data_IF_662871478489
#
_entry.id   IF_662871478489
#
_cell.length_a   1.000
_cell.length_b   1.000
_cell.length_c   1.000
_cell.angle_alpha   90.00
_cell.angle_beta   90.00
_cell.angle_gamma   90.00
#
_symmetry.space_group_name_H-M   'P 1'
#
loop_
_entity.id
_entity.type
_entity.pdbx_description
1 polymer ?
#
# COMPACT_ATOMS: atom_id res chain seq x y z
N UNK A 1 -25.21 -16.98 15.02
CA UNK A 1 -24.46 -16.16 15.89
C UNK A 1 -23.36 -15.52 15.49
N UNK A 2 -22.43 -16.29 14.78
CA UNK A 2 -21.08 -16.33 14.02
C UNK A 2 -20.98 -14.74 13.30
N UNK A 3 -22.42 -14.88 12.75
CA UNK A 3 -22.64 -13.83 11.19
C UNK A 3 -22.62 -12.27 11.83
N UNK A 4 -23.54 -12.02 12.85
CA UNK A 4 -23.62 -11.02 13.66
C UNK A 4 -22.45 -10.43 14.01
N UNK A 5 -21.39 -11.25 14.91
CA UNK A 5 -19.99 -10.62 14.99
C UNK A 5 -19.64 -10.23 14.13
N UNK A 6 -19.42 -11.08 13.37
CA UNK A 6 -18.25 -11.02 11.99
C UNK A 6 -18.87 -9.15 11.34
N UNK A 7 -19.89 -9.13 11.19
CA UNK A 7 -20.94 -7.91 10.82
C UNK A 7 -20.62 -6.34 11.95
N UNK A 8 -20.76 -6.93 12.85
CA UNK A 8 -20.39 -5.95 14.19
C UNK A 8 -19.04 -5.64 14.02
N UNK A 9 -18.09 -6.41 13.93
CA UNK A 9 -16.64 -6.49 13.72
C UNK A 9 -16.70 -5.22 12.39
N UNK A 10 -16.95 -6.06 11.62
CA UNK A 10 -16.39 -4.93 10.24
C UNK A 10 -17.07 -3.61 10.36
N UNK A 11 -18.49 -3.61 11.13
CA UNK A 11 -18.84 -2.13 11.29
C UNK A 11 -17.88 -1.50 12.13
N UNK A 12 -17.48 -1.71 13.01
CA UNK A 12 -16.54 -1.40 14.30
C UNK A 12 -15.33 -0.97 13.71
N UNK A 13 -14.84 -1.51 12.51
CA UNK A 13 -13.50 -1.11 11.92
C UNK A 13 -13.55 -0.43 10.59
N UNK A 14 -14.92 0.17 10.07
CA UNK A 14 -15.51 1.01 9.56
C UNK A 14 -15.33 2.52 10.39
N UNK A 15 -16.12 2.50 11.22
CA UNK A 15 -16.74 3.34 12.08
C UNK A 15 -15.39 4.10 12.46
N UNK A 16 -14.49 3.47 12.70
CA UNK A 16 -12.86 3.92 13.39
C UNK A 16 -11.84 4.42 12.87
N UNK A 17 -12.49 3.54 11.04
CA UNK A 17 -11.76 4.27 10.03
C UNK A 17 -12.03 5.88 9.67
N UNK A 18 -13.49 5.60 9.92
CA UNK A 18 -14.13 6.89 9.02
C UNK A 18 -13.94 8.11 10.83
N UNK A 19 -13.75 7.61 11.63
CA UNK A 19 -13.67 8.89 12.84
C UNK A 19 -12.14 9.02 12.60
N UNK A 20 -11.29 8.43 12.25
CA UNK A 20 -10.09 9.32 12.08
C UNK A 20 -9.86 10.43 10.46
N UNK A 21 -10.46 9.52 9.46
CA UNK A 21 -10.44 10.49 8.49
C UNK A 21 -10.99 11.61 8.17
N UNK A 22 -12.39 11.75 9.57
CA UNK A 22 -12.86 12.95 9.57
C UNK A 22 -12.46 13.75 10.28
N UNK A 23 -11.54 13.02 11.86
CA UNK A 23 -10.49 13.86 12.60
C UNK A 23 -9.72 14.91 11.29
N UNK A 24 -9.05 14.02 10.60
CA UNK A 24 -7.57 14.43 10.35
C UNK A 24 -8.62 15.48 8.74
N UNK A 25 -9.68 15.64 8.09
CA UNK A 25 -10.14 16.20 7.56
C UNK A 25 -10.87 17.49 8.35
N UNK A 26 -10.79 17.71 9.56
CA UNK A 26 -11.04 18.80 10.61
C UNK A 26 -9.94 19.41 10.70
N UNK A 27 -9.09 18.75 10.92
CA UNK A 27 -7.60 19.25 11.40
C UNK A 27 -7.16 19.93 10.29
N UNK A 28 -7.10 19.44 9.35
CA UNK A 28 -7.08 20.32 7.80
C UNK A 28 -7.33 21.42 7.84
N UNK A 29 -9.08 21.49 8.03
CA UNK A 29 -9.36 22.53 8.00
C UNK A 29 -9.52 23.61 8.59
N UNK A 30 -9.11 23.36 9.97
CA UNK A 30 -8.16 24.09 11.20
C UNK A 30 -7.27 25.13 10.64
N UNK A 31 -6.09 24.37 10.24
CA UNK A 31 -4.95 24.43 9.70
C UNK A 31 -5.17 25.55 8.29
N UNK A 32 -6.38 25.01 7.39
CA UNK A 32 -6.83 26.39 6.20
C UNK A 32 -7.12 27.35 6.38
N UNK A 33 -7.85 27.72 7.67
CA UNK A 33 -8.01 28.97 8.18
C UNK A 33 -7.05 29.75 8.41
N UNK A 34 -5.90 29.18 9.14
CA UNK A 34 -4.68 30.60 10.21
C UNK A 34 -3.88 30.09 9.06
N UNK A 35 -3.57 28.94 8.41
CA UNK A 35 -2.95 29.16 6.97
C UNK A 35 -2.86 28.89 5.91
N UNK A 36 -2.95 28.87 4.59
CA UNK A 36 -3.52 28.07 3.43
C UNK A 36 -2.38 27.09 3.03
N UNK A 37 -1.18 27.76 2.88
CA UNK A 37 0.07 27.26 2.52
C UNK A 37 0.48 26.50 2.89
N UNK A 38 0.51 26.42 4.55
CA UNK A 38 0.56 25.17 5.37
C UNK A 38 0.11 23.72 5.58
N UNK A 39 -1.46 24.59 5.12
CA UNK A 39 -2.50 23.80 5.02
C UNK A 39 -2.24 22.62 3.95
N UNK A 40 -1.94 23.25 2.63
CA UNK A 40 -1.70 22.49 0.97
C UNK A 40 -0.16 21.69 1.35
N UNK A 41 1.01 22.41 1.70
CA UNK A 41 1.76 21.66 2.03
C UNK A 41 1.56 20.49 3.05
N UNK A 42 1.19 20.64 4.03
CA UNK A 42 0.75 19.37 5.03
C UNK A 42 -0.08 18.58 4.03
N UNK A 43 -1.32 18.88 3.56
CA UNK A 43 -2.08 17.79 2.78
C UNK A 43 -1.31 16.77 1.42
N UNK A 44 -0.47 17.58 1.25
CA UNK A 44 0.59 17.45 -0.27
C UNK A 44 1.56 16.02 0.65
N UNK A 45 2.42 16.54 1.25
CA UNK A 45 2.88 15.82 2.38
C UNK A 45 2.44 14.14 2.37
N UNK A 46 1.44 14.58 3.35
CA UNK A 46 0.76 13.49 3.78
C UNK A 46 0.37 12.14 2.53
N UNK A 47 -0.47 13.05 1.33
CA UNK A 47 -0.11 11.56 0.63
C UNK A 47 0.79 11.88 -0.46
N UNK A 48 2.22 12.36 -0.35
CA UNK A 48 3.24 11.79 -0.68
C UNK A 48 3.80 10.82 0.00
N UNK A 49 3.74 11.21 1.73
CA UNK A 49 4.47 9.78 2.12
C UNK A 49 3.72 8.77 2.13
N UNK A 50 1.91 8.64 1.68
CA UNK A 50 1.59 7.55 1.46
C UNK A 50 1.98 7.00 0.50
N UNK A 51 2.01 7.43 -0.86
CA UNK A 51 2.74 7.31 -2.46
C UNK A 51 3.59 6.31 -2.08
N UNK A 52 4.90 7.00 -1.36
CA UNK A 52 5.93 6.42 -1.39
C UNK A 52 5.94 5.18 -0.78
N UNK A 53 5.30 5.15 0.83
CA UNK A 53 4.48 3.87 1.47
C UNK A 53 4.16 2.57 0.29
N UNK A 54 2.91 2.83 -0.59
CA UNK A 54 2.98 2.31 -1.25
C UNK A 54 3.95 2.02 -2.31
N UNK A 55 4.67 3.01 -2.74
CA UNK A 55 6.13 2.58 -3.75
C UNK A 55 6.68 1.40 -2.49
N UNK A 56 7.35 1.65 -1.48
CA UNK A 56 8.34 0.53 -0.70
C UNK A 56 7.53 -0.27 -0.56
N UNK A 57 6.15 -0.54 -0.50
CA UNK A 57 5.39 -2.09 -0.24
C UNK A 57 5.67 -3.14 -1.26
N UNK A 58 5.17 -2.43 -2.40
CA UNK A 58 5.55 -2.67 -3.57
C UNK A 58 6.77 -3.18 -4.21
N UNK A 59 7.57 -2.49 -4.12
CA UNK A 59 9.19 -3.15 -4.23
C UNK A 59 9.54 -4.37 -3.33
N UNK A 60 9.40 -4.05 -2.00
CA UNK A 60 9.65 -5.38 -1.04
C UNK A 60 9.57 -6.55 -1.49
N UNK A 61 7.90 -6.47 -1.92
CA UNK A 61 7.44 -7.67 -2.40
C UNK A 61 7.54 -8.28 -3.61
N UNK A 62 8.22 -7.55 -4.77
CA UNK A 62 8.28 -7.45 -5.76
C UNK A 62 9.00 -9.11 -6.29
N UNK A 63 9.85 -9.52 -5.47
CA UNK A 63 10.54 -11.08 -5.46
C UNK A 63 9.29 -11.82 -5.71
N UNK A 64 8.00 -12.03 -4.54
CA UNK A 64 7.61 -12.65 -3.81
C UNK A 64 5.56 -12.36 -4.70
N UNK A 65 5.88 -11.23 -5.51
CA UNK A 65 4.69 -11.04 -6.07
C UNK A 65 4.52 -11.31 -7.70
N UNK A 66 3.21 -11.95 -8.37
CA UNK A 66 3.57 -12.24 -9.68
C UNK A 66 2.38 -11.24 -10.08
N UNK A 67 1.91 -10.72 -9.22
CA UNK A 67 0.94 -9.75 -9.55
C UNK A 67 0.89 -8.47 -9.93
N UNK A 68 1.48 -8.38 -11.68
CA UNK A 68 1.68 -7.07 -12.65
C UNK A 68 0.50 -6.14 -11.84
N UNK A 69 -0.72 -5.74 -11.41
CA UNK A 69 -1.20 -5.21 -10.61
C UNK A 69 -0.90 -4.23 -9.66
N UNK A 70 0.28 -4.88 -8.48
CA UNK A 70 0.40 -4.07 -7.81
C UNK A 70 1.58 -3.75 -8.31
N UNK A 71 2.58 -4.08 -8.84
CA UNK A 71 3.96 -3.82 -9.40
C UNK A 71 3.33 -2.77 -9.74
N UNK A 72 3.00 -2.51 -11.24
CA UNK A 72 2.32 -1.19 -11.86
C UNK A 72 1.97 0.06 -11.15
N UNK A 73 0.98 -0.58 -10.16
CA UNK A 73 0.71 0.85 -9.53
C UNK A 73 1.73 1.37 -8.40
N UNK A 74 2.67 0.35 -7.67
CA UNK A 74 3.42 0.23 -6.92
C UNK A 74 4.36 1.27 -7.04
N UNK A 75 5.05 0.46 -8.74
CA UNK A 75 5.94 2.04 -9.47
C UNK A 75 5.60 3.36 -9.64
N UNK A 76 4.54 2.84 -9.97
CA UNK A 76 4.03 4.66 -10.72
C UNK A 76 4.02 5.45 -9.18
N UNK A 77 3.72 4.70 -8.14
CA UNK A 77 3.40 5.84 -7.20
C UNK A 77 4.59 6.67 -6.43
N UNK A 78 5.74 5.74 -6.79
CA UNK A 78 6.96 6.63 -6.81
C UNK A 78 7.43 7.76 -7.34
N UNK A 79 6.94 7.66 -8.79
CA UNK A 79 7.06 9.06 -9.70
C UNK A 79 6.39 10.04 -9.31
N UNK A 80 4.58 9.30 -9.50
CA UNK A 80 3.50 10.29 -8.82
C UNK A 80 4.25 11.43 -7.63
N UNK A 81 3.91 10.48 -6.44
CA UNK A 81 4.82 11.02 -5.35
C UNK A 81 6.31 12.35 -5.43
N UNK A 82 6.99 11.59 -6.40
CA UNK A 82 8.39 12.33 -6.84
C UNK A 82 7.84 14.04 -7.29
N UNK A 83 7.18 13.96 -8.41
CA UNK A 83 5.89 14.77 -9.15
C UNK A 83 5.56 15.52 -8.63
N UNK A 84 4.53 15.02 -7.49
CA UNK A 84 3.59 15.56 -6.19
C UNK A 84 4.43 16.45 -5.49
N UNK A 85 5.78 16.17 -5.21
CA UNK A 85 6.75 16.84 -4.15
C UNK A 85 7.25 18.56 -5.14
N UNK A 86 7.57 17.85 -6.37
CA UNK A 86 7.92 19.57 -6.87
C UNK A 86 7.05 20.08 -7.20
N UNK A 87 5.59 19.85 -7.64
CA UNK A 87 4.21 20.20 -7.37
C UNK A 87 4.21 21.34 -6.22
N UNK A 88 4.51 20.91 -5.24
CA UNK A 88 4.38 21.09 -3.62
C UNK A 88 5.41 22.52 -3.54
N UNK A 89 6.35 21.88 -3.89
CA UNK A 89 7.79 22.70 -3.79
C UNK A 89 7.88 24.66 -4.82
N UNK A 90 6.97 24.21 -6.00
CA UNK A 90 6.74 24.98 -7.12
C UNK A 90 5.01 26.07 -6.73
N UNK A 91 4.30 25.86 -5.77
CA UNK A 91 2.99 26.07 -5.15
C UNK A 91 3.41 27.72 -5.07
N UNK A 92 2.42 28.39 -5.53
CA UNK A 92 2.48 29.93 -5.07
C UNK A 92 2.23 30.54 -3.56
N UNK A 93 3.68 31.14 -2.81
CA UNK A 93 3.97 31.41 -1.72
C UNK A 93 5.15 30.71 -0.99
N UNK A 94 5.70 29.28 -1.89
CA UNK A 94 6.87 28.90 -1.25
C UNK A 94 8.29 29.87 -1.85
N UNK A 95 7.93 30.64 -2.90
CA UNK A 95 8.89 30.84 -3.21
C UNK A 95 10.57 30.40 -3.33
N UNK A 96 10.96 28.92 -3.73
CA UNK A 96 11.61 28.20 -3.96
C UNK A 96 12.25 28.35 -5.28
N UNK A 97 10.94 28.30 -6.39
CA UNK A 97 11.28 28.42 -8.14
C UNK A 97 11.00 29.70 -8.09
N UNK A 98 12.20 30.73 -8.51
CA UNK A 98 11.85 31.93 -8.17
C UNK A 98 11.33 32.19 -10.03
N UNK A 99 10.66 33.48 -10.54
CA UNK A 99 9.92 33.65 -11.97
C UNK A 99 9.21 32.98 -12.48
N UNK A 100 8.64 31.94 -11.36
CA UNK A 100 7.60 30.85 -11.73
C UNK A 100 6.38 31.05 -11.25
N UNK A 101 5.45 31.34 -12.17
CA UNK A 101 3.95 31.61 -11.18
C UNK A 101 2.87 30.50 -11.10
N UNK A 102 1.96 30.37 -10.74
CA UNK A 102 1.13 29.15 -10.30
C UNK A 102 1.27 28.05 -11.76
N UNK A 103 1.29 28.72 -13.11
CA UNK A 103 1.61 27.46 -14.33
C UNK A 103 2.88 26.62 -14.06
N UNK A 104 4.04 26.84 -13.00
CA UNK A 104 4.95 25.56 -13.32
C UNK A 104 3.97 24.49 -12.24
N UNK A 105 3.20 25.24 -11.21
CA UNK A 105 3.18 24.32 -10.06
C UNK A 105 1.87 23.49 -10.36
N UNK A 106 1.17 24.34 -11.49
CA UNK A 106 -0.38 23.50 -12.31
C UNK A 106 0.01 22.41 -13.51
N UNK A 107 1.15 23.14 -14.43
CA UNK A 107 1.82 22.09 -14.96
C UNK A 107 2.21 20.37 -14.53
N UNK A 108 2.95 21.07 -13.10
CA UNK A 108 3.31 19.69 -12.55
C UNK A 108 2.33 18.55 -11.86
N UNK A 109 0.89 19.19 -11.65
CA UNK A 109 -0.22 18.89 -10.99
C UNK A 109 -0.77 17.83 -12.20
N UNK A 110 -0.99 18.18 -13.47
CA UNK A 110 -1.58 17.86 -14.48
C UNK A 110 -0.97 16.42 -15.06
N UNK A 111 0.85 16.33 -14.99
CA UNK A 111 1.30 15.41 -15.15
C UNK A 111 1.37 14.42 -14.31
N UNK A 112 1.52 14.70 -13.05
CA UNK A 112 0.88 13.76 -11.98
C UNK A 112 -0.26 12.83 -11.82
N UNK A 113 -1.75 13.78 -12.22
CA UNK A 113 -2.59 13.13 -12.51
C UNK A 113 -2.60 12.40 -14.01
N UNK A 114 -2.25 12.51 -14.98
CA UNK A 114 -1.76 11.78 -16.21
C UNK A 114 -1.19 10.75 -15.51
N UNK A 115 -0.34 10.61 -14.93
CA UNK A 115 0.68 9.47 -14.77
C UNK A 115 -0.54 8.46 -13.84
N UNK A 116 -0.99 9.12 -13.14
CA UNK A 116 -2.30 8.37 -11.59
C UNK A 116 -3.43 7.72 -12.52
N UNK A 117 -4.02 8.84 -13.17
CA UNK A 117 -4.90 7.73 -14.24
C UNK A 117 -4.95 6.75 -15.23
N UNK A 118 -3.71 7.28 -16.18
CA UNK A 118 -3.28 6.36 -17.04
C UNK A 118 -2.39 4.47 -16.28
N UNK A 119 -2.19 5.16 -15.02
CA UNK A 119 -1.66 4.13 -13.93
C UNK A 119 -3.00 2.89 -13.88
N UNK A 120 -3.99 3.77 -13.40
CA UNK A 120 -5.02 2.76 -12.45
C UNK A 120 -6.00 2.44 -13.97
N UNK A 121 -5.60 3.27 -14.89
CA UNK A 121 -6.37 2.31 -16.79
C UNK A 121 -5.41 1.22 -16.75
N UNK A 122 -4.20 1.38 -16.90
CA UNK A 122 -3.49 0.27 -17.81
C UNK A 122 -3.75 -1.42 -16.47
N UNK A 123 -3.33 -1.04 -15.29
CA UNK A 123 -3.17 -2.04 -14.29
C UNK A 123 -4.29 -3.13 -14.41
N UNK A 124 -5.56 -2.89 -14.09
CA UNK A 124 -6.43 -3.65 -14.89
C UNK A 124 -6.32 -4.94 -15.94
N UNK A 125 -6.13 -4.05 -16.86
CA UNK A 125 -5.30 -5.01 -18.23
C UNK A 125 -4.28 -6.20 -18.07
N UNK A 126 -3.36 -5.63 -17.13
CA UNK A 126 -1.55 -6.55 -16.96
C UNK A 126 -1.73 -7.37 -16.06
N UNK A 127 -3.43 -7.58 -15.21
CA UNK A 127 -3.56 -8.28 -14.13
C UNK A 127 -3.19 -9.76 -13.88
N UNK A 128 -3.08 -10.80 -15.52
CA UNK A 128 -2.38 -11.69 -15.81
C UNK A 128 -1.17 -12.11 -16.35
N UNK A 129 -0.58 -10.47 -16.46
CA UNK A 129 0.94 -11.16 -16.80
C UNK A 129 1.78 -11.17 -15.89
N UNK A 130 2.86 -11.32 -15.64
CA UNK A 130 3.79 -11.47 -15.23
C UNK A 130 4.93 -10.45 -16.27
N UNK A 131 4.88 -9.60 -15.44
CA UNK A 131 5.88 -8.20 -15.98
C UNK A 131 7.33 -7.75 -15.07
N UNK A 132 8.46 -7.61 -15.65
CA UNK A 132 9.56 -7.01 -15.29
C UNK A 132 9.47 -5.94 -14.58
N UNK A 133 9.62 -5.87 -13.09
CA UNK A 133 9.49 -4.56 -12.14
C UNK A 133 10.61 -3.60 -12.57
N UNK A 134 12.09 -3.95 -13.27
CA UNK A 134 13.00 -2.85 -13.58
C UNK A 134 12.46 -2.35 -15.00
N UNK A 135 11.51 -3.48 -16.24
CA UNK A 135 11.21 -2.84 -17.06
C UNK A 135 10.40 -1.63 -16.85
N UNK A 136 8.78 -1.89 -15.96
CA UNK A 136 8.01 -0.82 -15.32
C UNK A 136 8.69 0.02 -14.83
N UNK A 137 9.87 -0.01 -13.82
CA UNK A 137 10.72 1.17 -13.29
C UNK A 137 10.83 1.85 -14.42
N UNK A 138 11.70 1.48 -15.59
CA UNK A 138 12.63 2.14 -16.60
C UNK A 138 11.35 2.90 -17.43
N UNK A 139 10.55 2.32 -17.39
CA UNK A 139 9.35 2.92 -18.78
C UNK A 139 8.69 4.72 -17.62
N UNK A 140 8.35 4.52 -16.41
CA UNK A 140 7.98 5.47 -15.61
C UNK A 140 8.87 6.37 -15.37
N UNK A 141 10.15 5.88 -15.01
CA UNK A 141 11.65 7.09 -15.46
C UNK A 141 11.87 7.76 -16.78
N UNK A 142 11.74 6.97 -17.72
CA UNK A 142 11.79 8.01 -19.11
C UNK A 142 10.55 8.34 -18.98
N UNK A 143 9.67 8.03 -18.88
CA UNK A 143 8.22 9.49 -19.40
C UNK A 143 8.53 10.29 -18.26
N UNK A 144 9.15 10.22 -17.07
CA UNK A 144 8.52 10.89 -16.27
C UNK A 144 9.20 11.71 -16.33
N UNK A 145 11.02 11.83 -16.70
CA UNK A 145 12.29 12.56 -17.46
C UNK A 145 12.33 13.34 -18.26
N UNK A 146 11.30 12.64 -19.57
CA UNK A 146 10.73 13.27 -20.54
C UNK A 146 9.43 14.45 -20.19
N UNK A 147 8.77 14.05 -19.24
CA UNK A 147 7.95 15.10 -19.23
C UNK A 147 8.18 16.45 -18.43
N UNK A 148 8.89 16.04 -17.30
CA UNK A 148 9.65 17.33 -16.60
C UNK A 148 10.32 18.17 -17.42
N UNK A 149 11.46 17.22 -18.50
CA UNK A 149 11.87 18.23 -19.12
C UNK A 149 11.11 19.15 -20.64
N UNK A 150 10.03 18.01 -20.43
CA UNK A 150 9.10 19.21 -21.80
C UNK A 150 8.42 20.27 -20.65
N UNK A 151 8.70 20.27 -19.41
CA UNK A 151 8.07 21.80 -19.03
C UNK A 151 9.18 22.56 -18.72
N UNK A 152 10.51 22.05 -17.96
CA UNK A 152 11.48 22.44 -17.55
C UNK A 152 12.60 23.18 -18.04
N UNK A 153 13.19 22.46 -19.56
CA UNK A 153 13.93 22.62 -20.41
C UNK A 153 13.53 23.33 -21.58
N UNK A 154 12.79 22.20 -22.56
CA UNK A 154 12.04 22.57 -23.73
C UNK A 154 10.90 23.67 -23.59
N UNK A 155 10.18 24.15 -22.59
CA UNK A 155 8.98 24.56 -22.65
C UNK A 155 8.22 24.54 -23.79
N UNK A 156 7.68 23.15 -24.21
CA UNK A 156 6.68 22.83 -24.91
C UNK A 156 5.89 22.09 -24.15
N UNK A 157 5.43 22.35 -22.93
CA UNK A 157 3.97 21.56 -22.08
C UNK A 157 3.46 23.07 -22.00
N UNK A 158 2.29 23.05 -22.65
CA UNK A 158 1.36 23.76 -22.63
C UNK A 158 1.01 24.80 -21.27
N UNK A 159 0.49 25.92 -21.63
CA UNK A 159 0.00 26.57 -20.45
C UNK A 159 -0.93 26.20 -19.26
N UNK A 160 -0.62 26.41 -18.13
CA UNK A 160 -2.38 25.59 -17.53
C UNK A 160 -3.01 26.72 -16.42
N UNK A 161 -1.91 27.79 -16.44
CA UNK A 161 -2.73 29.47 -15.70
C UNK A 161 -1.63 30.09 -15.99
N UNK A 162 -2.63 31.48 -16.45
CA UNK A 162 -1.95 32.70 -17.17
C UNK A 162 -2.23 33.65 -16.06
N UNK A 163 -1.35 34.52 -15.76
CA UNK A 163 -2.02 35.35 -14.72
C UNK A 163 -2.82 36.71 -15.17
N UNK A 164 -3.70 37.11 -14.21
CA UNK A 164 -5.11 37.66 -14.70
C UNK A 164 -6.21 37.17 -15.38
N UNK A 165 -5.55 35.90 -16.30
CA UNK A 165 -6.80 35.38 -16.93
C UNK A 165 -7.38 33.94 -16.23
N UNK A 166 -6.13 33.03 -15.31
CA UNK A 166 -7.01 32.51 -14.49
C UNK A 166 -6.30 31.14 -15.49
N UNK A 167 -7.37 29.56 -14.94
CA UNK A 167 -7.00 28.72 -15.57
C UNK A 167 -7.03 28.76 -17.13
N UNK A 168 -6.06 27.87 -17.94
CA UNK A 168 -6.36 27.68 -19.21
C UNK A 168 -7.42 26.92 -20.01
N UNK A 169 -8.04 26.64 -21.09
CA UNK A 169 -8.64 25.83 -21.70
C UNK A 169 -7.89 24.37 -21.49
N UNK A 170 -6.66 24.40 -21.82
CA UNK A 170 -5.87 23.02 -22.08
C UNK A 170 -6.38 22.34 -20.78
N UNK A 171 -5.58 23.17 -19.49
CA UNK A 171 -6.19 22.50 -18.11
C UNK A 171 -7.41 22.10 -17.93
N UNK A 172 -8.47 23.04 -17.80
CA UNK A 172 -9.63 21.97 -17.84
C UNK A 172 -10.37 21.24 -18.84
N UNK A 173 -9.60 21.00 -20.13
CA UNK A 173 -9.90 19.98 -21.10
C UNK A 173 -9.44 18.44 -20.71
N UNK A 174 -7.59 19.38 -19.82
CA UNK A 174 -6.88 18.13 -19.57
C UNK A 174 -7.79 17.74 -17.92
N UNK A 175 -8.36 17.86 -17.33
CA UNK A 175 -9.01 17.46 -16.51
C UNK A 175 -10.55 16.24 -16.41
N UNK A 176 -11.03 16.81 -17.08
CA UNK A 176 -12.22 16.17 -18.31
C UNK A 176 -11.66 15.12 -18.78
N UNK A 177 -10.47 14.93 -19.36
CA UNK A 177 -10.14 13.37 -19.73
C UNK A 177 -9.57 12.72 -19.13
N UNK A 178 -8.44 13.55 -17.54
CA UNK A 178 -8.35 12.59 -16.86
C UNK A 178 -9.42 11.79 -16.22
N UNK A 179 -10.42 12.63 -15.63
CA UNK A 179 -11.67 11.54 -15.29
C UNK A 179 -12.61 11.03 -16.36
N UNK A 180 -12.75 10.83 -17.64
CA UNK A 180 -12.94 9.96 -18.28
C UNK A 180 -12.53 8.90 -18.71
N UNK A 181 -10.72 9.06 -18.57
CA UNK A 181 -9.74 7.93 -18.25
C UNK A 181 -10.04 7.01 -17.05
N UNK A 182 -10.42 7.65 -15.62
CA UNK A 182 -10.57 7.37 -14.24
C UNK A 182 -11.78 6.66 -14.67
N UNK A 183 -12.67 7.27 -15.21
CA UNK A 183 -14.46 6.36 -15.50
C UNK A 183 -14.43 5.24 -16.47
N UNK A 184 -13.30 5.18 -17.38
CA UNK A 184 -13.10 4.10 -18.18
C UNK A 184 -12.05 3.10 -17.51
N UNK A 185 -11.42 3.53 -16.39
CA UNK A 185 -10.69 2.57 -15.52
C UNK A 185 -11.64 1.77 -14.46
N UNK A 186 -12.60 2.68 -14.15
CA UNK A 186 -13.60 1.95 -13.02
C UNK A 186 -14.11 0.71 -13.87
N UNK A 187 -14.67 1.28 -15.71
CA UNK A 187 -15.49 0.27 -16.47
C UNK A 187 -14.58 -1.47 -16.47
N UNK A 188 -13.33 -0.88 -17.07
CA UNK A 188 -12.31 -2.10 -16.97
C UNK A 188 -12.66 -2.98 -15.41
N UNK A 189 -12.02 -2.52 -14.86
CA UNK A 189 -11.91 -3.21 -13.19
C UNK A 189 -13.82 -3.83 -12.95
N UNK A 190 -15.07 -3.22 -13.33
CA UNK A 190 -15.89 -4.36 -13.59
C UNK A 190 -16.16 -4.93 -14.71
N UNK A 191 -15.69 -5.26 -15.39
CA UNK A 191 -15.58 -5.79 -16.69
C UNK A 191 -14.73 -7.04 -16.17
N UNK A 192 -13.38 -6.69 -15.72
CA UNK A 192 -12.18 -7.72 -14.90
C UNK A 192 -12.84 -8.00 -13.26
N UNK A 193 -13.88 -8.01 -12.88
CA UNK A 193 -14.44 -7.84 -11.29
C UNK A 193 -14.02 -9.68 -10.60
N UNK A 194 -14.09 -10.17 -12.18
CA UNK A 194 -14.39 -11.81 -11.34
C UNK A 194 -12.34 -12.25 -10.93
N UNK A 195 -11.48 -11.25 -11.13
CA UNK A 195 -10.06 -11.49 -11.01
C UNK A 195 -9.66 -10.79 -9.41
N UNK A 196 -10.46 -9.99 -9.33
CA UNK A 196 -10.23 -9.40 -7.89
C UNK A 196 -11.24 -10.10 -6.56
N UNK A 197 -10.54 -9.94 -5.33
CA UNK A 197 -11.12 -10.23 -4.12
C UNK A 197 -12.20 -9.04 -4.15
N UNK A 198 -13.62 -9.16 -3.27
CA UNK A 198 -14.55 -8.27 -3.95
C UNK A 198 -14.64 -6.97 -2.85
N UNK A 199 -13.85 -7.31 -2.02
CA UNK A 199 -13.44 -6.63 -1.09
C UNK A 199 -12.77 -5.32 -1.40
N UNK A 200 -11.62 -6.09 -1.93
CA UNK A 200 -9.78 -5.20 -2.44
C UNK A 200 -10.60 -4.46 -3.78
N UNK A 201 -11.90 -4.71 -4.56
CA UNK A 201 -12.45 -4.34 -6.14
C UNK A 201 -12.80 -3.00 -5.38
N UNK A 202 -13.80 -3.12 -3.94
CA UNK A 202 -14.57 -1.96 -3.64
C UNK A 202 -13.53 -1.06 -3.23
N UNK A 203 -12.13 -1.38 -2.84
CA UNK A 203 -11.76 -0.49 -2.01
C UNK A 203 -10.97 0.71 -3.50
N UNK A 204 -10.42 -0.21 -4.65
CA UNK A 204 -9.88 0.24 -5.90
C UNK A 204 -11.20 1.35 -6.54
N UNK A 205 -12.69 0.65 -6.23
CA UNK A 205 -13.41 1.67 -6.99
C UNK A 205 -13.89 2.89 -5.86
N UNK A 206 -13.60 2.92 -4.90
CA UNK A 206 -13.65 3.87 -4.37
C UNK A 206 -12.80 5.10 -4.28
N UNK A 207 -11.01 4.48 -4.15
CA UNK A 207 -10.12 5.28 -4.30
C UNK A 207 -10.36 5.84 -5.97
N UNK A 208 -11.05 5.11 -6.81
CA UNK A 208 -10.68 5.52 -8.18
C UNK A 208 -12.10 7.22 -8.14
N UNK A 209 -13.04 6.63 -7.71
CA UNK A 209 -14.28 7.48 -7.73
C UNK A 209 -13.53 9.29 -6.61
N UNK A 210 -12.66 9.06 -5.41
CA UNK A 210 -12.57 9.51 -4.32
C UNK A 210 -11.63 10.57 -5.49
N UNK A 211 -10.62 10.21 -6.31
CA UNK A 211 -9.61 10.43 -7.00
C UNK A 211 -10.69 11.51 -8.24
N UNK A 212 -11.72 11.25 -8.61
CA UNK A 212 -12.66 11.52 -9.86
C UNK A 212 -13.10 12.91 -9.17
N UNK A 213 -13.88 13.09 -8.15
CA UNK A 213 -14.54 13.60 -7.12
C UNK A 213 -13.14 15.16 -6.54
N UNK A 214 -12.03 14.41 -6.32
CA UNK A 214 -10.86 14.95 -6.37
C UNK A 214 -10.54 16.13 -7.36
N UNK A 215 -10.31 15.51 -8.67
CA UNK A 215 -10.33 16.15 -9.99
C UNK A 215 -11.41 17.48 -10.51
N UNK A 216 -12.73 16.93 -10.20
CA UNK A 216 -13.73 18.05 -10.49
C UNK A 216 -13.20 18.88 -9.48
N UNK A 217 -12.78 18.78 -8.24
CA UNK A 217 -13.05 19.74 -7.35
C UNK A 217 -12.03 20.61 -8.01
N UNK A 218 -11.03 20.21 -8.25
CA UNK A 218 -9.74 20.51 -8.52
C UNK A 218 -10.44 21.69 -9.98
N UNK A 219 -11.42 21.45 -10.88
CA UNK A 219 -11.93 21.83 -12.27
C UNK A 219 -12.85 22.66 -11.92
N UNK A 220 -13.46 23.23 -10.76
CA UNK A 220 -14.06 24.17 -10.37
C UNK A 220 -13.68 25.60 -9.69
N UNK A 221 -12.87 25.33 -8.66
CA UNK A 221 -11.71 25.79 -8.26
C UNK A 221 -11.78 27.15 -8.68
N UNK A 222 -12.00 28.37 -8.23
CA UNK A 222 -12.10 30.25 -8.58
C UNK A 222 -10.64 30.51 -8.34
N UNK A 223 -10.42 30.02 -6.83
CA UNK A 223 -9.23 30.35 -6.08
C UNK A 223 -8.67 29.58 -5.80
N UNK A 224 -7.41 29.36 -5.72
CA UNK A 224 -6.08 28.66 -5.54
C UNK A 224 -6.08 28.72 -3.72
N UNK A 225 -6.76 29.73 -3.22
CA UNK A 225 -7.10 29.61 -1.63
C UNK A 225 -8.88 29.20 -1.33
N UNK A 226 -9.57 28.71 -1.83
CA UNK A 226 -10.70 28.67 -1.93
C UNK A 226 -11.01 26.87 -1.56
N UNK A 227 -12.52 27.02 -1.29
CA UNK A 227 -13.11 25.80 -0.31
C UNK A 227 -12.69 24.46 -1.11
N UNK A 228 -12.92 24.76 -2.61
CA UNK A 228 -13.51 23.48 -3.31
C UNK A 228 -11.46 22.70 -3.52
N UNK A 229 -10.64 23.93 -3.35
CA UNK A 229 -9.19 23.04 -3.12
C UNK A 229 -8.86 22.08 -1.91
N UNK A 230 -9.64 22.69 -0.92
CA UNK A 230 -9.64 22.14 0.22
C UNK A 230 -10.52 20.43 0.27
N UNK A 231 -11.43 20.62 -0.36
CA UNK A 231 -12.45 19.58 -0.97
C UNK A 231 -11.42 18.57 -1.74
N UNK A 232 -10.74 19.34 -2.86
CA UNK A 232 -9.79 18.19 -3.61
C UNK A 232 -9.15 17.46 -2.65
N UNK A 233 -8.17 18.09 -2.04
CA UNK A 233 -7.35 17.68 -0.95
C UNK A 233 -7.74 16.53 -0.49
N UNK A 234 -8.49 16.76 0.62
CA UNK A 234 -9.20 15.56 1.06
C UNK A 234 -9.62 14.64 0.47
N UNK A 235 -10.01 14.36 -0.99
CA UNK A 235 -10.72 13.65 -1.50
C UNK A 235 -9.51 13.22 -1.92
N UNK A 236 -8.26 13.62 -2.39
CA UNK A 236 -6.83 13.05 -2.69
C UNK A 236 -6.49 12.38 -1.72
N UNK A 237 -5.86 12.67 -0.62
CA UNK A 237 -5.80 11.95 0.71
C UNK A 237 -6.85 10.70 0.76
N UNK A 238 -7.59 10.84 0.73
CA UNK A 238 -8.47 9.66 0.79
C UNK A 238 -8.69 8.38 -0.77
N UNK A 239 -7.78 9.42 -0.91
CA UNK A 239 -7.82 8.12 -2.53
C UNK A 239 -6.71 7.25 -2.46
N UNK A 240 -5.47 7.87 -1.82
CA UNK A 240 -4.17 7.19 -1.70
C UNK A 240 -4.41 6.93 -0.39
N UNK A 241 -4.91 6.81 0.85
CA UNK A 241 -4.98 6.04 1.63
C UNK A 241 -5.80 4.70 1.37
N UNK A 242 -7.04 4.81 0.27
CA UNK A 242 -7.88 3.44 -0.32
C UNK A 242 -6.73 2.66 -1.18
N UNK A 243 -6.12 3.33 -1.56
CA UNK A 243 -5.00 2.30 -2.87
C UNK A 243 -3.80 2.03 -1.95
N UNK A 244 -3.25 2.72 -1.00
CA UNK A 244 -2.25 1.83 0.12
C UNK A 244 -3.00 0.49 0.92
N UNK A 245 -3.95 1.22 1.25
CA UNK A 245 -5.30 -0.16 2.09
C UNK A 245 -4.82 -1.13 0.45
N UNK A 246 -5.56 -0.89 -0.44
CA UNK A 246 -5.44 -2.10 -1.60
C UNK A 246 -4.10 -2.83 -1.50
N UNK A 247 -2.83 -2.12 -1.44
CA UNK A 247 -1.39 -2.54 -1.36
C UNK A 247 -0.96 -3.23 -0.30
N UNK A 248 -1.38 -2.75 0.73
CA UNK A 248 -1.37 -3.85 1.74
C UNK A 248 -1.93 -5.03 2.02
N UNK A 249 -3.26 -5.32 2.03
CA UNK A 249 -4.16 -6.09 1.49
C UNK A 249 -3.77 -7.15 0.02
N UNK A 250 -3.48 -7.05 -1.20
CA UNK A 250 -3.17 -7.88 -1.62
C UNK A 250 -1.40 -7.98 -1.72
N UNK A 251 -0.39 -7.06 -1.39
CA UNK A 251 0.69 -7.35 -0.90
C UNK A 251 1.42 -8.07 0.25
N UNK A 252 0.33 -8.29 1.55
CA UNK A 252 1.47 -8.51 2.45
C UNK A 252 0.52 -9.62 2.93
N UNK A 253 -0.92 -9.69 2.39
CA UNK A 253 -1.74 -10.72 3.06
C UNK A 253 -1.45 -12.27 2.63
N UNK A 254 -1.06 -12.14 1.65
CA UNK A 254 -0.92 -13.17 0.33
C UNK A 254 0.23 -14.24 1.35
N UNK A 255 1.13 -13.10 1.30
CA UNK A 255 2.68 -13.51 1.87
C UNK A 255 2.28 -14.18 3.34
N UNK A 256 1.77 -13.63 4.39
CA UNK A 256 1.40 -13.98 5.34
C UNK A 256 0.85 -15.69 5.28
N UNK A 257 -0.49 -15.28 4.81
CA UNK A 257 -1.17 -16.53 4.44
C UNK A 257 -0.63 -18.11 4.36
N UNK A 258 0.22 -17.50 3.60
CA UNK A 258 0.97 -18.99 3.14
C UNK A 258 2.36 -19.07 4.18
N UNK A 259 3.06 -17.96 4.57
CA UNK A 259 3.90 -18.28 5.71
C UNK A 259 3.13 -19.02 7.45
N UNK A 260 2.43 -18.44 7.67
CA UNK A 260 1.53 -19.35 8.74
C UNK A 260 1.15 -20.39 8.56
N UNK A 261 0.67 -20.93 7.42
CA UNK A 261 0.23 -22.15 6.71
C UNK A 261 1.74 -23.34 7.07
N UNK A 262 2.53 -22.78 6.24
CA UNK A 262 4.01 -23.15 6.56
C UNK A 262 4.43 -23.70 7.93
N UNK A 263 4.55 -22.40 9.07
CA UNK A 263 4.23 -23.29 10.17
C UNK A 263 3.33 -23.64 10.61
N UNK A 264 2.17 -23.83 10.57
CA UNK A 264 1.39 -24.13 11.29
C UNK A 264 1.40 -25.89 10.76
N UNK A 265 1.95 -26.46 9.43
CA UNK A 265 2.64 -27.54 8.89
C UNK A 265 3.95 -27.87 9.59
N UNK A 266 4.74 -27.22 9.72
CA UNK A 266 6.08 -27.48 10.76
C UNK A 266 5.98 -27.71 12.14
N UNK A 267 5.14 -27.06 12.45
CA UNK A 267 4.71 -27.48 13.94
C UNK A 267 3.74 -28.89 14.26
N UNK A 268 2.70 -28.88 13.09
CA UNK A 268 2.48 -30.09 14.07
C UNK A 268 2.81 -31.36 13.12
N UNK A 269 4.46 -31.43 12.01
CA UNK A 269 5.24 -32.24 12.12
C UNK A 269 5.94 -32.88 13.48
N UNK A 270 6.37 -31.22 13.66
CA UNK A 270 7.09 -31.50 14.95
C UNK A 270 6.21 -32.33 16.18
N UNK A 271 5.77 -32.05 16.49
CA UNK A 271 4.27 -32.57 17.30
C UNK A 271 4.45 -33.98 16.90
N UNK A 272 4.04 -34.54 15.82
CA UNK A 272 3.92 -35.63 15.48
C UNK A 272 5.18 -36.69 15.29
N UNK A 273 6.43 -35.82 15.22
CA UNK A 273 7.66 -36.46 15.50
C UNK A 273 7.86 -36.75 17.01
N UNK A 274 7.57 -35.92 17.82
CA UNK A 274 7.87 -35.60 19.39
C UNK A 274 6.60 -36.55 19.43
N UNK A 275 5.38 -36.69 19.61
CA UNK A 275 4.59 -38.10 19.88
C UNK A 275 5.36 -39.70 19.26
N UNK A 276 5.96 -39.53 18.52
CA UNK A 276 6.02 -40.99 17.76
C UNK A 276 7.40 -41.21 18.39
N UNK A 277 8.35 -40.64 18.60
CA UNK A 277 9.73 -40.72 19.65
C UNK A 277 9.39 -41.23 21.08
N UNK A 278 8.26 -40.16 21.80
CA UNK A 278 8.01 -40.57 23.22
C UNK A 278 7.05 -41.48 22.98
N UNK A 279 6.16 -41.74 22.57
CA UNK A 279 5.59 -43.44 22.24
C UNK A 279 6.73 -44.35 22.01
N UNK A 280 8.01 -44.55 21.00
CA UNK A 280 8.57 -45.45 20.25
C UNK A 280 9.98 -45.47 21.44
N UNK A 281 9.89 -44.58 22.52
CA UNK A 281 10.92 -44.05 23.30
C UNK A 281 10.67 -45.22 25.01
N UNK A 282 9.20 -44.86 25.32
CA UNK A 282 8.52 -45.56 26.25
C UNK A 282 8.09 -46.46 26.28
N UNK A 283 7.13 -46.98 25.31
CA UNK A 283 6.77 -48.44 24.99
C UNK A 283 8.04 -49.48 24.11
N UNK A 284 9.22 -49.05 24.59
CA UNK A 284 10.45 -49.86 23.89
C UNK A 284 10.32 -51.03 25.04
N UNK A 285 10.23 -52.49 24.65
CA UNK A 285 10.67 -53.41 25.44
C UNK A 285 12.23 -53.38 26.06
N UNK A 286 13.12 -52.91 25.36
CA UNK A 286 14.66 -52.60 25.90
C UNK A 286 14.92 -51.44 26.46
N UNK A 287 15.50 -51.39 27.56
CA UNK A 287 16.11 -50.20 28.35
C UNK A 287 16.38 -49.35 27.50
N UNK A 288 16.35 -48.25 27.64
CA UNK A 288 17.24 -46.86 26.55
C UNK A 288 17.60 -45.46 27.15
N UNK A 289 18.90 -44.88 27.73
CA UNK A 289 19.19 -44.06 28.29
C UNK A 289 19.76 -42.96 27.20
N UNK A 290 19.21 -41.78 27.16
CA UNK A 290 19.55 -41.19 25.80
C UNK A 290 20.00 -39.71 26.72
N UNK A 291 21.35 -39.74 26.47
CA UNK A 291 22.18 -38.93 26.97
C UNK A 291 22.59 -37.14 25.81
N UNK A 292 21.62 -36.38 25.86
CA UNK A 292 22.22 -35.05 25.33
C UNK A 292 23.48 -34.52 25.33
N UNK A 293 24.96 -34.63 24.57
CA UNK A 293 26.48 -34.64 24.83
C UNK A 293 26.55 -33.51 25.98
N UNK A 294 27.83 -33.86 26.44
CA UNK A 294 28.28 -33.05 27.98
C UNK A 294 27.17 -32.09 28.57
N UNK A 295 25.73 -32.74 28.51
CA UNK A 295 24.98 -32.03 29.38
C UNK A 295 24.49 -32.98 30.31
N UNK A 296 24.45 -33.22 31.82
CA UNK A 296 23.94 -34.27 32.60
C UNK A 296 22.68 -34.62 32.28
N UNK A 297 21.60 -34.30 31.87
CA UNK A 297 20.55 -34.47 31.35
C UNK A 297 20.24 -35.93 30.71
N UNK A 298 20.33 -37.16 31.43
CA UNK A 298 19.98 -38.19 30.68
C UNK A 298 18.46 -38.18 30.92
N UNK A 299 17.87 -39.06 29.73
CA UNK A 299 16.39 -39.36 29.49
C UNK A 299 16.54 -40.93 29.55
N UNK A 300 16.12 -41.63 30.02
CA UNK A 300 15.09 -42.78 30.62
C UNK A 300 13.99 -43.23 30.15
N UNK A 301 14.06 -44.11 29.56
CA UNK A 301 12.36 -44.65 29.26
C UNK A 301 11.75 -45.77 30.47
N UNK A 302 11.04 -46.35 30.20
CA UNK A 302 10.30 -46.72 31.37
C UNK A 302 10.57 -48.77 31.32
N UNK A 303 11.09 -49.06 30.26
CA UNK A 303 11.71 -50.36 30.57
C UNK A 303 13.15 -50.47 31.49
N UNK A 304 13.66 -48.96 31.13
CA UNK A 304 15.09 -49.14 31.87
C UNK A 304 14.97 -49.08 33.91
N UNK A 305 13.76 -47.94 33.72
CA UNK A 305 13.64 -47.98 35.29
C UNK A 305 12.64 -49.37 35.39
N UNK A 306 12.44 -49.93 35.28
CA UNK A 306 11.42 -51.03 35.58
C UNK A 306 12.63 -52.55 35.51
N UNK A 307 13.82 -52.36 35.10
CA UNK A 307 14.54 -53.49 34.69
C UNK A 307 15.69 -53.37 35.97
N UNK A 308 15.51 -52.17 36.25
CA UNK A 308 17.05 -51.82 37.24
C UNK A 308 16.47 -51.27 38.43
N UNK A 309 14.91 -51.09 39.29
CA UNK A 309 14.21 -50.87 40.16
C UNK A 309 14.28 -49.84 40.55
N UNK A 310 14.96 -48.63 39.86
CA UNK A 310 14.57 -46.91 40.19
C UNK A 310 14.03 -46.47 39.52
N UNK A 311 13.51 -45.45 40.16
CA UNK A 311 12.41 -44.66 39.65
C UNK A 311 13.03 -43.32 38.11
N UNK A 312 12.55 -42.88 37.22
CA UNK A 312 12.98 -42.35 36.26
C UNK A 312 13.87 -40.96 36.91
N UNK A 313 13.40 -39.93 37.98
CA UNK A 313 14.02 -39.08 38.65
C UNK A 313 15.34 -39.35 39.45
N UNK A 314 15.40 -40.84 39.76
CA UNK A 314 16.81 -41.29 40.63
C UNK A 314 17.80 -41.30 39.40
N UNK A 315 17.33 -42.13 38.22
CA UNK A 315 18.28 -42.52 36.92
C UNK A 315 18.45 -41.41 36.26
N UNK A 316 17.37 -40.19 36.43
CA UNK A 316 18.05 -39.04 35.56
C UNK A 316 19.09 -38.36 36.46
N UNK A 317 18.99 -38.63 37.42
CA UNK A 317 19.74 -37.73 38.43
C UNK A 317 21.01 -38.21 38.90
N UNK A 318 21.69 -39.79 38.30
CA UNK A 318 22.46 -40.26 38.75
C UNK A 318 23.39 -39.73 38.05
N UNK A 319 24.85 -39.52 38.45
CA UNK A 319 25.89 -39.18 37.79
C UNK A 319 26.72 -40.61 37.28
N UNK A 320 26.11 -41.33 36.08
CA UNK A 320 26.29 -42.38 35.09
C UNK A 320 27.60 -42.01 34.59
N UNK A 321 28.65 -42.33 35.34
CA UNK A 321 30.09 -42.72 34.75
C UNK A 321 30.71 -42.36 33.15
#
# INVERSE_FOLDING_TARGET
>A
MTNMRYQTFIFSNYLRISVKIAGLGFFLLLISQYNFLFFHCMAELTSIGVAWGVFMIAWNIKQFTDNAYILVIGISYLFIGGTDLLHTLSYKGMNIFAGHDANLSTQLWIVARYMESFSLLIAPLLIRRKINPHFVFSCYLLVNVFLLASIAYWHVFPACHIEGTGMTLFKKLSEYAICLMLLFSLFLLHRKRSMFDPYVLKLIAASIFATILSELSFTFYVSVYGPSNIAGHCMKIISFYLLYKVIIEIGLRDPYRLLFKELKQKENSLQKSERRFRTFFEENPVGIAVSPGLQKEVMVNRALSEFLGYSKGELESADLP
#
